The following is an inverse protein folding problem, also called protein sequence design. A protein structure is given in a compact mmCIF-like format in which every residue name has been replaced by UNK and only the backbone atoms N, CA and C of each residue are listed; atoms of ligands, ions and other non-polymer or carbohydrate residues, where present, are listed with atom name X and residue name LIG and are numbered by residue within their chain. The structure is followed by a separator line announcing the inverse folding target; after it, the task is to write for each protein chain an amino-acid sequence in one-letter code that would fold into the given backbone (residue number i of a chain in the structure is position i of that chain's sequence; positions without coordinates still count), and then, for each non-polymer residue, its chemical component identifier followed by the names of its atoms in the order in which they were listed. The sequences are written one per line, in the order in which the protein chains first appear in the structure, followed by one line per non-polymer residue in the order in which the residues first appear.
data_IF_561303455284
#
_entry.id   IF_561303455284
#
_cell.length_a   1.000
_cell.length_b   1.000
_cell.length_c   1.000
_cell.angle_alpha   90.00
_cell.angle_beta   90.00
_cell.angle_gamma   90.00
#
_symmetry.space_group_name_H-M   'P 1'
#
loop_
_entity.id
_entity.type
_entity.pdbx_description
1 polymer ?
#
# COMPACT_ATOMS: atom_id res chain seq x y z
N UNK A 1 35.17 5.77 52.91
CA UNK A 1 34.05 5.93 54.08
C UNK A 1 32.43 5.48 53.95
N UNK A 2 32.20 4.36 53.96
CA UNK A 2 31.39 4.00 55.44
C UNK A 2 30.35 4.50 55.19
N UNK A 3 28.57 3.57 55.12
CA UNK A 3 28.26 2.75 55.70
C UNK A 3 26.88 3.39 56.10
N UNK A 4 25.88 2.15 55.46
CA UNK A 4 24.20 2.76 55.86
C UNK A 4 23.40 1.51 55.23
N UNK A 5 23.13 0.57 55.98
CA UNK A 5 22.18 -0.80 55.72
C UNK A 5 21.01 -0.34 56.28
N UNK A 6 20.10 -0.99 56.07
CA UNK A 6 18.68 -1.01 56.47
C UNK A 6 17.64 -1.11 55.84
N UNK A 7 17.22 -2.81 56.24
CA UNK A 7 15.84 -3.81 56.07
C UNK A 7 15.46 -3.50 56.85
N UNK A 8 14.24 -3.97 56.88
CA UNK A 8 13.07 -4.86 57.97
C UNK A 8 11.95 -5.46 57.06
N UNK A 9 11.65 -6.98 57.88
CA UNK A 9 10.79 -7.49 57.22
C UNK A 9 9.90 -7.69 57.83
N UNK A 10 8.50 -8.04 57.24
CA UNK A 10 7.41 -9.05 58.07
C UNK A 10 6.12 -8.56 57.90
N UNK A 11 5.78 -9.48 56.73
CA UNK A 11 4.77 -10.72 57.10
C UNK A 11 3.28 -10.33 58.29
N UNK A 12 2.49 -11.23 57.25
CA UNK A 12 1.06 -11.44 58.31
C UNK A 12 -0.26 -12.28 56.54
N UNK A 13 0.08 -13.39 57.38
CA UNK A 13 -1.06 -14.23 56.73
C UNK A 13 -2.76 -13.95 56.75
N UNK A 14 -3.17 -14.55 56.03
CA UNK A 14 -4.97 -14.84 56.41
C UNK A 14 -5.43 -15.51 55.15
N UNK A 15 -5.96 -17.03 55.40
CA UNK A 15 -6.30 -17.82 54.65
C UNK A 15 -7.82 -17.91 55.49
N UNK A 16 -8.94 -18.90 54.08
CA UNK A 16 -10.00 -19.46 54.64
C UNK A 16 -10.52 -19.85 53.30
N UNK A 17 -10.91 -21.05 52.11
CA UNK A 17 -11.33 -21.85 52.64
C UNK A 17 -13.12 -21.52 52.93
N UNK A 18 -13.90 -21.96 51.63
CA UNK A 18 -14.54 -22.86 51.69
C UNK A 18 -15.66 -22.83 50.85
N UNK A 19 -16.11 -23.71 49.73
CA UNK A 19 -16.66 -25.01 49.46
C UNK A 19 -17.91 -25.19 49.00
N UNK A 20 -18.37 -25.64 47.99
CA UNK A 20 -19.28 -26.78 47.60
C UNK A 20 -20.98 -26.36 47.32
N UNK A 21 -21.37 -26.84 46.14
CA UNK A 21 -21.55 -27.90 45.77
C UNK A 21 -22.67 -28.00 44.35
N UNK A 22 -22.53 -28.72 43.62
CA UNK A 22 -23.46 -29.56 42.67
C UNK A 22 -24.30 -30.22 43.21
N UNK A 23 -25.50 -30.96 43.20
CA UNK A 23 -25.51 -31.48 41.49
C UNK A 23 -27.22 -31.55 41.09
N UNK A 24 -27.00 -31.67 39.71
CA UNK A 24 -27.63 -33.38 39.17
C UNK A 24 -29.11 -33.05 38.19
N UNK A 25 -29.41 -33.29 37.16
CA UNK A 25 -30.33 -34.24 36.55
C UNK A 25 -31.19 -33.87 35.04
N UNK A 26 -30.62 -34.51 34.44
CA UNK A 26 -31.51 -34.97 33.15
C UNK A 26 -32.24 -36.14 33.65
N UNK A 27 -33.36 -36.03 32.86
CA UNK A 27 -34.00 -37.08 31.34
C UNK A 27 -34.88 -36.98 30.74
N UNK A 28 -35.46 -36.66 29.24
CA UNK A 28 -36.13 -38.13 28.56
C UNK A 28 -36.39 -37.56 27.37
N UNK A 29 -36.04 -38.56 26.51
CA UNK A 29 -36.34 -38.63 25.28
C UNK A 29 -38.06 -38.77 25.14
N UNK A 30 -38.62 -39.00 24.03
CA UNK A 30 -39.41 -39.36 22.59
C UNK A 30 -39.64 -39.15 21.41
N UNK A 31 -38.65 -39.96 20.27
CA UNK A 31 -39.34 -40.98 19.56
C UNK A 31 -40.35 -40.54 18.61
N UNK A 32 -40.44 -40.74 17.26
CA UNK A 32 -41.57 -40.66 16.31
C UNK A 32 -41.05 -40.64 14.60
N UNK A 33 -41.21 -41.92 14.53
CA UNK A 33 -40.75 -42.53 12.91
C UNK A 33 -41.22 -42.31 11.79
N UNK A 34 -40.06 -42.52 10.71
CA UNK A 34 -40.09 -42.97 9.32
C UNK A 34 -41.38 -42.43 8.69
N UNK A 35 -41.18 -41.84 7.46
CA UNK A 35 -41.81 -42.79 6.21
C UNK A 35 -41.09 -42.48 4.81
N UNK A 36 -40.31 -43.40 4.16
CA UNK A 36 -39.72 -43.47 3.00
C UNK A 36 -40.65 -43.19 1.48
N UNK A 37 -39.81 -42.66 0.93
CA UNK A 37 -40.21 -42.77 -0.92
C UNK A 37 -38.65 -42.41 -1.87
N UNK A 38 -38.59 -43.62 -1.98
CA UNK A 38 -37.98 -43.55 -3.30
C UNK A 38 -38.23 -43.24 -4.91
N UNK A 39 -37.40 -42.39 -5.36
CA UNK A 39 -37.65 -42.29 -6.68
C UNK A 39 -36.27 -41.43 -7.53
N UNK A 40 -35.48 -42.49 -8.08
CA UNK A 40 -35.06 -42.09 -10.03
C UNK A 40 -33.55 -40.68 -9.58
N UNK A 41 -32.91 -41.35 -10.25
CA UNK A 41 -31.39 -40.52 -10.83
C UNK A 41 -32.14 -39.85 -12.41
N UNK A 42 -31.48 -38.55 -12.14
CA UNK A 42 -30.96 -37.81 -13.70
C UNK A 42 -29.75 -36.88 -13.81
N UNK A 43 -28.63 -36.54 -14.33
CA UNK A 43 -27.74 -36.19 -14.59
C UNK A 43 -28.23 -34.72 -13.92
N UNK A 44 -27.28 -34.06 -12.85
CA UNK A 44 -27.13 -32.99 -12.89
C UNK A 44 -25.94 -31.98 -13.16
N UNK A 45 -26.10 -31.16 -13.85
CA UNK A 45 -24.84 -30.46 -14.27
C UNK A 45 -24.26 -29.47 -12.97
N UNK A 46 -23.32 -29.74 -12.94
CA UNK A 46 -22.31 -29.55 -11.54
C UNK A 46 -22.13 -27.76 -12.49
N UNK A 47 -23.07 -26.69 -12.42
CA UNK A 47 -22.41 -25.19 -13.09
C UNK A 47 -22.23 -24.33 -11.17
N UNK A 48 -21.14 -24.76 -10.84
CA UNK A 48 -20.56 -23.69 -9.51
C UNK A 48 -21.10 -22.21 -9.75
N UNK A 49 -21.77 -21.41 -8.79
CA UNK A 49 -22.11 -19.98 -8.90
C UNK A 49 -20.72 -19.51 -8.24
N UNK A 50 -20.26 -19.00 -9.13
CA UNK A 50 -18.74 -17.50 -9.21
C UNK A 50 -19.76 -17.06 -7.97
N UNK A 51 -19.28 -16.95 -7.13
CA UNK A 51 -20.03 -15.74 -5.70
C UNK A 51 -19.24 -14.26 -6.37
N UNK A 52 -19.51 -13.61 -7.68
CA UNK A 52 -19.28 -12.64 -7.85
C UNK A 52 -19.60 -11.55 -6.37
N UNK A 53 -18.10 -11.33 -5.46
CA UNK A 53 -19.00 -10.43 -4.52
C UNK A 53 -19.27 -8.56 -5.27
N UNK A 54 -20.55 -8.67 -5.54
CA UNK A 54 -21.01 -7.47 -6.06
C UNK A 54 -20.77 -6.12 -4.97
N UNK A 55 -19.37 -5.71 -4.92
CA UNK A 55 -18.68 -4.93 -3.68
C UNK A 55 -19.39 -3.47 -4.07
N UNK A 56 -20.37 -2.69 -3.89
CA UNK A 56 -21.45 -1.94 -4.64
C UNK A 56 -20.03 -0.68 -4.60
N UNK A 57 -19.67 -0.67 -5.56
CA UNK A 57 -18.93 0.44 -6.41
C UNK A 57 -19.75 2.39 -5.50
N UNK A 58 -18.52 2.60 -5.02
CA UNK A 58 -18.72 4.25 -4.27
C UNK A 58 -19.10 4.84 -5.60
N UNK A 59 -20.38 5.70 -5.65
CA UNK A 59 -20.49 6.41 -6.64
C UNK A 59 -19.97 7.95 -6.64
N UNK A 60 -18.24 7.55 -7.01
CA UNK A 60 -17.99 9.15 -7.13
C UNK A 60 -19.05 10.33 -7.63
N UNK A 61 -19.54 10.05 -8.52
CA UNK A 61 -20.21 11.38 -8.97
C UNK A 61 -21.12 11.63 -8.06
N UNK A 62 -21.49 11.57 -6.67
CA UNK A 62 -21.70 12.27 -5.30
C UNK A 62 -21.22 13.05 -5.03
N UNK A 63 -19.85 13.70 -5.29
CA UNK A 63 -18.88 14.48 -4.75
C UNK A 63 -19.39 15.40 -3.51
N UNK A 64 -19.79 15.64 -2.50
CA UNK A 64 -20.43 16.73 -1.72
C UNK A 64 -18.80 17.03 -0.75
N UNK A 65 -19.36 18.23 -0.69
CA UNK A 65 -18.23 18.88 0.23
C UNK A 65 -17.97 20.43 -0.52
N UNK A 66 -17.62 21.45 0.61
CA UNK A 66 -17.67 22.82 0.79
C UNK A 66 -16.16 23.42 0.68
N UNK A 67 -15.10 22.32 -0.42
CA UNK A 67 -13.88 22.89 -0.85
C UNK A 67 -14.28 24.43 -1.06
N UNK A 68 -13.03 24.98 -1.27
CA UNK A 68 -12.79 26.56 -1.81
C UNK A 68 -12.02 26.75 -2.99
N UNK A 69 -12.45 27.87 -3.43
CA UNK A 69 -11.84 27.99 -4.90
C UNK A 69 -11.18 29.40 -5.45
N UNK A 70 -10.10 29.12 -5.12
CA UNK A 70 -8.99 30.87 -5.30
C UNK A 70 -8.86 31.13 -6.20
N UNK A 71 -8.60 30.58 -7.23
CA UNK A 71 -8.63 30.23 -9.14
C UNK A 71 -6.88 29.78 -8.91
N UNK A 72 -6.16 29.36 -8.18
CA UNK A 72 -5.09 28.56 -8.31
C UNK A 72 -4.74 27.23 -7.51
N UNK A 73 -4.38 26.03 -8.45
CA UNK A 73 -3.54 24.58 -8.24
C UNK A 73 -3.16 25.22 -6.80
N UNK A 74 -3.17 24.21 -5.47
CA UNK A 74 -2.53 24.14 -4.57
C UNK A 74 -2.03 23.03 -3.88
N UNK A 75 -1.39 22.12 -4.19
CA UNK A 75 -0.99 20.69 -4.03
C UNK A 75 -0.31 20.94 -2.15
N UNK A 76 -0.85 20.33 -1.20
CA UNK A 76 -0.45 19.72 0.15
C UNK A 76 0.65 18.25 -0.27
N UNK A 77 1.81 18.32 0.67
CA UNK A 77 2.36 16.68 0.71
C UNK A 77 2.09 16.22 1.85
N UNK A 78 1.56 15.13 1.98
CA UNK A 78 1.63 14.09 3.04
C UNK A 78 2.32 12.64 2.87
N UNK A 79 3.83 13.17 2.71
CA UNK A 79 4.83 11.97 2.10
C UNK A 79 5.95 12.15 3.74
N UNK A 80 5.84 10.71 3.80
CA UNK A 80 7.02 10.31 4.73
C UNK A 80 8.55 10.60 4.90
N UNK A 81 8.72 12.07 5.47
CA UNK A 81 9.88 12.52 5.68
C UNK A 81 10.28 11.66 6.90
N UNK A 82 9.48 10.87 7.79
CA UNK A 82 9.98 10.63 9.30
C UNK A 82 8.62 8.96 9.01
N UNK A 83 9.81 8.20 10.36
CA UNK A 83 8.79 6.63 10.63
C UNK A 83 9.32 5.21 9.72
N UNK A 84 8.24 4.41 9.56
CA UNK A 84 8.75 3.20 9.24
C UNK A 84 9.02 3.27 7.73
N UNK A 85 8.37 4.59 6.77
CA UNK A 85 8.30 4.57 5.42
C UNK A 85 9.76 5.87 5.35
N UNK A 86 10.25 6.30 5.83
CA UNK A 86 10.77 6.95 5.43
C UNK A 86 11.90 7.28 4.05
N UNK A 87 11.97 5.70 4.13
CA UNK A 87 12.80 5.04 2.15
C UNK A 87 12.05 5.32 1.42
N UNK A 88 11.06 5.86 1.38
CA UNK A 88 10.21 5.92 0.35
C UNK A 88 9.64 7.24 -0.12
N UNK A 89 9.83 8.15 0.76
CA UNK A 89 9.80 9.89 0.71
C UNK A 89 10.35 10.68 -0.35
N UNK A 90 12.15 10.49 -0.24
CA UNK A 90 13.04 10.72 -1.02
C UNK A 90 12.42 10.76 -2.63
N UNK A 91 12.15 9.63 -3.21
CA UNK A 91 11.41 9.65 -4.42
C UNK A 91 10.16 9.79 -4.55
N UNK A 92 9.18 9.99 -3.83
CA UNK A 92 7.67 10.29 -3.78
C UNK A 92 7.56 11.70 -4.12
N UNK A 93 8.83 12.53 -2.70
CA UNK A 93 8.84 13.82 -3.07
C UNK A 93 9.15 14.43 -4.63
N UNK A 94 10.28 13.60 -5.16
CA UNK A 94 10.92 14.35 -5.88
C UNK A 94 10.15 14.16 -7.71
N UNK A 95 8.88 12.95 -7.42
CA UNK A 95 8.09 12.96 -8.37
C UNK A 95 7.09 14.21 -7.90
N UNK A 96 7.00 14.59 -6.96
CA UNK A 96 5.86 15.48 -6.91
C UNK A 96 6.59 16.96 -7.27
N UNK A 97 7.65 16.94 -6.78
CA UNK A 97 8.45 18.54 -7.06
C UNK A 97 8.77 18.59 -8.88
N UNK A 98 9.35 17.55 -9.27
CA UNK A 98 9.33 17.24 -10.83
C UNK A 98 7.63 17.66 -11.44
N UNK A 99 7.15 16.90 -10.98
CA UNK A 99 5.39 17.09 -11.88
C UNK A 99 5.12 18.69 -12.05
N UNK A 100 5.83 19.33 -10.44
CA UNK A 100 4.66 20.96 -10.41
C UNK A 100 5.99 21.87 -11.25
N UNK A 101 7.55 21.46 -11.39
CA UNK A 101 8.38 21.99 -12.09
C UNK A 101 7.93 22.40 -13.52
N UNK A 102 7.42 20.79 -14.37
CA UNK A 102 7.02 20.45 -15.28
C UNK A 102 5.94 21.48 -15.93
N UNK A 103 4.75 21.25 -14.98
CA UNK A 103 3.60 21.85 -15.39
C UNK A 103 3.45 23.58 -14.78
N UNK A 104 5.11 24.02 -14.11
CA UNK A 104 4.97 25.74 -14.35
C UNK A 104 5.89 25.87 -15.26
N UNK A 105 6.73 25.40 -15.87
CA UNK A 105 7.28 25.74 -16.60
C UNK A 105 6.35 25.77 -18.31
N UNK A 106 5.50 24.95 -18.48
CA UNK A 106 4.24 24.70 -19.53
C UNK A 106 3.09 25.98 -19.15
N UNK A 107 3.56 26.97 -18.43
CA UNK A 107 2.13 28.10 -18.30
C UNK A 107 1.32 28.12 -17.02
N UNK A 108 1.92 26.78 -16.22
CA UNK A 108 0.92 26.04 -14.62
C UNK A 108 -0.48 26.05 -14.79
N UNK A 109 -1.09 25.85 -13.88
CA UNK A 109 -2.98 25.57 -14.13
C UNK A 109 -3.89 26.55 -14.05
N UNK A 110 -4.90 26.78 -14.82
CA UNK A 110 -5.59 28.45 -15.45
C UNK A 110 -4.85 29.35 -15.52
N UNK A 111 -3.57 29.21 -15.96
CA UNK A 111 -2.47 30.26 -16.12
C UNK A 111 -2.22 31.15 -15.18
N UNK A 112 -2.08 30.26 -13.92
CA UNK A 112 -1.20 30.48 -12.89
C UNK A 112 -0.49 29.31 -12.10
N UNK A 113 0.85 29.55 -11.64
CA UNK A 113 1.82 28.73 -11.24
C UNK A 113 0.91 27.73 -9.92
N UNK A 114 1.28 26.59 -10.03
CA UNK A 114 1.07 25.67 -9.04
C UNK A 114 1.86 25.86 -7.75
N UNK A 115 1.37 25.95 -6.60
CA UNK A 115 1.70 26.17 -5.79
C UNK A 115 1.97 24.77 -4.67
N UNK A 116 3.32 24.67 -3.94
CA UNK A 116 3.58 23.45 -2.96
C UNK A 116 3.16 23.70 -1.70
N UNK A 117 3.07 22.72 -0.67
CA UNK A 117 3.08 22.79 0.74
C UNK A 117 3.32 21.30 0.92
N UNK A 118 5.23 21.72 0.97
CA UNK A 118 5.88 20.22 2.02
C UNK A 118 5.50 20.03 3.26
N UNK A 119 5.47 18.78 3.51
CA UNK A 119 4.41 18.51 5.02
C UNK A 119 5.01 16.48 4.88
N UNK A 120 4.93 16.07 6.32
CA UNK A 120 5.75 15.25 7.05
C UNK A 120 4.18 14.77 7.27
N UNK A 121 4.47 13.01 6.42
CA UNK A 121 3.17 12.31 6.63
C UNK A 121 3.75 11.23 8.32
N UNK A 122 4.95 10.88 8.56
CA UNK A 122 5.83 10.33 9.81
C UNK A 122 4.60 9.06 9.91
N UNK A 123 4.24 8.45 10.29
CA UNK A 123 3.75 7.02 10.32
C UNK A 123 2.70 6.79 11.66
N UNK A 124 2.14 5.90 11.77
CA UNK A 124 0.78 6.06 11.97
C UNK A 124 1.00 5.71 13.69
N UNK A 125 2.10 5.69 14.29
CA UNK A 125 2.12 5.96 15.78
C UNK A 125 2.43 7.13 15.98
N UNK A 126 2.50 8.22 15.12
CA UNK A 126 2.80 9.53 15.53
C UNK A 126 1.26 10.72 15.02
N UNK A 127 1.02 11.44 15.47
CA UNK A 127 0.01 12.72 15.21
C UNK A 127 0.46 13.63 14.17
N UNK A 128 1.68 13.42 13.34
CA UNK A 128 2.34 14.57 12.44
C UNK A 128 1.28 14.29 11.89
N UNK A 129 1.08 13.32 10.64
CA UNK A 129 -0.09 13.16 9.78
C UNK A 129 -1.01 14.10 10.00
N UNK A 130 -1.61 14.31 11.54
CA UNK A 130 -2.80 15.37 11.88
C UNK A 130 -2.71 16.56 11.45
N UNK A 131 -1.47 16.90 11.68
CA UNK A 131 -0.45 18.40 12.22
C UNK A 131 -0.22 18.81 10.32
N UNK A 132 0.42 17.68 9.64
CA UNK A 132 0.29 18.15 8.72
C UNK A 132 -0.78 18.76 7.63
N UNK A 133 -1.78 17.98 8.35
CA UNK A 133 -3.10 17.69 6.71
C UNK A 133 -3.76 19.06 7.65
N UNK A 134 -3.52 19.22 9.22
CA UNK A 134 -5.06 20.87 9.87
C UNK A 134 -3.90 22.04 8.92
N UNK A 135 -1.94 22.22 8.74
CA UNK A 135 -1.64 23.42 8.08
C UNK A 135 -2.09 23.26 6.59
N UNK A 136 -2.14 21.81 5.81
CA UNK A 136 -2.64 22.10 4.57
C UNK A 136 -3.66 22.78 3.99
N UNK A 137 -4.90 22.42 4.53
CA UNK A 137 -6.18 22.37 4.91
C UNK A 137 -6.37 24.23 4.95
N UNK A 138 -5.71 24.52 6.43
CA UNK A 138 -5.64 25.91 6.66
C UNK A 138 -5.02 26.78 5.72
N UNK A 139 -3.79 26.37 4.93
CA UNK A 139 -2.76 27.34 3.80
C UNK A 139 -4.19 27.23 2.55
N UNK A 140 -4.98 26.08 2.59
CA UNK A 140 -5.94 26.05 1.19
C UNK A 140 -5.29 25.34 0.20
N UNK A 141 -4.87 24.16 0.84
CA UNK A 141 -4.69 22.80 -0.36
C UNK A 141 -6.12 22.56 -1.16
N UNK A 142 -6.18 22.75 -2.66
CA UNK A 142 -7.15 21.70 -3.55
C UNK A 142 -6.86 20.40 -3.29
N UNK A 143 -5.80 19.69 -3.33
CA UNK A 143 -5.43 18.14 -3.15
C UNK A 143 -4.23 18.14 -2.25
N UNK A 144 -4.28 16.98 -1.53
CA UNK A 144 -3.37 16.53 -0.48
C UNK A 144 -2.68 15.24 -1.13
N UNK A 145 -1.13 15.24 -1.73
CA UNK A 145 -0.48 14.10 -2.23
C UNK A 145 -0.25 13.21 -1.07
N UNK A 146 -0.66 12.27 -1.26
CA UNK A 146 -0.33 11.18 0.38
C UNK A 146 -1.73 10.37 0.98
N UNK A 147 -0.94 9.52 2.12
CA UNK A 147 -0.06 9.42 2.50
C UNK A 147 0.28 8.25 1.68
N UNK A 148 2.02 7.91 2.00
CA UNK A 148 2.13 6.47 1.58
C UNK A 148 1.44 5.41 2.61
N UNK A 149 1.98 5.09 3.92
CA UNK A 149 1.11 4.20 4.40
C UNK A 149 -0.20 4.45 4.48
N UNK A 150 -0.88 3.23 4.26
CA UNK A 150 -1.95 2.94 4.40
C UNK A 150 -2.92 3.37 5.47
N UNK A 151 -2.04 2.61 6.83
CA UNK A 151 -2.41 3.17 7.92
C UNK A 151 -2.62 4.71 8.28
N UNK A 152 -1.46 5.39 7.76
CA UNK A 152 -1.76 6.97 7.80
C UNK A 152 -2.80 7.27 7.58
N UNK A 153 -3.03 6.98 6.20
CA UNK A 153 -4.66 8.10 5.29
C UNK A 153 -5.43 7.32 6.13
N UNK A 154 -5.78 6.39 6.80
CA UNK A 154 -6.88 6.05 7.27
C UNK A 154 -7.08 6.84 8.63
N UNK A 155 -5.83 7.40 8.93
CA UNK A 155 -6.26 8.10 10.26
C UNK A 155 -6.82 9.62 9.28
N UNK A 156 -6.55 10.21 8.68
CA UNK A 156 -6.68 11.25 7.92
C UNK A 156 -7.47 11.71 6.69
N UNK A 157 -7.90 10.76 5.69
CA UNK A 157 -9.16 10.56 4.91
C UNK A 157 -10.50 11.40 5.44
N UNK A 158 -10.84 10.83 6.13
CA UNK A 158 -12.38 11.43 6.95
C UNK A 158 -12.04 13.21 7.04
N UNK A 159 -11.33 13.38 7.32
CA UNK A 159 -10.90 14.99 7.63
C UNK A 159 -10.35 15.75 6.31
N UNK A 160 -9.57 15.32 5.60
CA UNK A 160 -9.61 15.57 4.26
C UNK A 160 -10.70 15.77 3.43
N UNK A 161 -11.35 14.72 3.27
CA UNK A 161 -12.66 14.55 2.05
C UNK A 161 -14.07 15.02 2.75
N UNK A 162 -14.08 15.05 4.52
CA UNK A 162 -14.93 16.39 4.73
C UNK A 162 -14.84 17.22 5.11
N UNK A 163 -13.47 18.28 4.40
CA UNK A 163 -13.04 19.52 4.29
C UNK A 163 -13.47 19.84 2.59
N UNK A 164 -13.52 19.24 2.00
CA UNK A 164 -13.97 18.76 0.63
C UNK A 164 -12.46 19.31 0.00
N UNK A 165 -11.67 18.75 -0.08
CA UNK A 165 -10.15 18.31 -0.47
C UNK A 165 -10.04 16.98 -1.01
N UNK A 166 -9.21 17.14 -2.31
CA UNK A 166 -9.25 15.68 -2.80
C UNK A 166 -7.99 15.39 -1.81
N UNK A 167 -7.65 14.00 -1.25
CA UNK A 167 -6.83 13.12 -1.10
C UNK A 167 -6.41 12.15 -2.63
N UNK A 168 -4.65 12.42 -2.90
CA UNK A 168 -4.57 11.88 -3.75
C UNK A 168 -2.95 10.51 -3.81
N UNK A 169 -3.47 9.33 -3.07
CA UNK A 169 -2.18 8.15 -2.70
C UNK A 169 -0.80 8.10 -3.87
N UNK A 170 -0.28 8.53 -4.20
CA UNK A 170 0.67 7.59 -5.01
C UNK A 170 1.32 6.36 -3.89
N UNK A 171 0.94 5.83 -3.10
CA UNK A 171 1.70 4.57 -2.77
C UNK A 171 0.58 3.68 -1.70
N UNK A 172 -0.76 4.25 -1.35
CA UNK A 172 -1.31 3.52 -0.76
C UNK A 172 -1.75 2.14 -1.70
N UNK A 173 -1.80 1.22 -1.28
CA UNK A 173 -2.24 -0.09 -1.57
C UNK A 173 -3.27 -1.11 -1.03
N UNK A 174 -3.66 -0.90 -0.13
CA UNK A 174 -4.70 -1.31 1.04
C UNK A 174 -6.00 -1.72 0.35
N UNK A 175 -6.81 -2.24 0.52
CA UNK A 175 -8.04 -2.59 -0.21
C UNK A 175 -9.07 -2.71 0.34
N UNK A 176 -9.11 -1.85 1.28
CA UNK A 176 -10.29 -1.06 2.24
C UNK A 176 -10.32 0.07 1.50
N UNK A 177 -9.55 0.91 0.70
CA UNK A 177 -9.74 2.50 -0.08
C UNK A 177 -10.88 2.17 -1.15
N UNK A 178 -10.58 0.92 -2.14
CA UNK A 178 -11.61 0.93 -2.53
C UNK A 178 -13.12 0.65 -2.53
N UNK A 179 -13.48 0.78 -1.15
CA UNK A 179 -14.65 0.61 -0.54
C UNK A 179 -14.86 1.53 -0.13
N UNK A 180 -13.84 2.43 0.77
CA UNK A 180 -13.73 3.34 1.39
C UNK A 180 -14.94 4.80 1.27
N UNK A 181 -15.93 4.90 2.19
CA UNK A 181 -16.62 6.14 1.88
C UNK A 181 -16.28 7.28 1.86
N UNK A 182 -15.21 7.85 0.72
CA UNK A 182 -14.79 9.06 0.82
C UNK A 182 -15.17 10.17 -0.13
N UNK A 183 -16.20 9.99 -0.13
CA UNK A 183 -17.54 10.89 -0.65
C UNK A 183 -16.90 11.72 -2.11
N UNK A 184 -15.89 10.23 -2.94
CA UNK A 184 -15.51 10.74 -4.53
C UNK A 184 -14.45 11.92 -4.54
N UNK A 185 -13.61 11.91 -3.01
CA UNK A 185 -12.22 12.77 -2.95
C UNK A 185 -11.19 12.32 -3.04
N UNK A 186 -11.29 10.51 -2.60
CA UNK A 186 -10.08 10.09 -2.63
C UNK A 186 -9.98 9.39 -4.00
N UNK A 187 -8.42 8.79 -4.12
CA UNK A 187 -7.44 8.44 -5.62
C UNK A 187 -6.58 8.11 -5.54
N UNK A 188 -6.22 7.14 -6.04
CA UNK A 188 -4.68 6.80 -5.92
C UNK A 188 -4.15 6.02 -7.46
N UNK A 189 -2.57 6.86 -7.34
CA UNK A 189 -1.93 5.97 -8.60
C UNK A 189 -1.30 4.39 -7.96
N UNK A 190 -1.33 4.37 -6.98
CA UNK A 190 -0.33 3.35 -6.86
C UNK A 190 -1.93 1.97 -6.85
N UNK A 191 -1.95 0.73 -7.27
CA UNK A 191 -2.43 -0.53 -7.61
C UNK A 191 -2.60 -0.79 -6.28
N UNK A 192 -4.10 -1.73 -6.60
CA UNK A 192 -4.49 -2.40 -5.12
C UNK A 192 -3.76 -3.60 -4.65
N UNK A 193 -3.57 -3.96 -3.29
CA UNK A 193 -3.05 -5.27 -2.94
C UNK A 193 -3.79 -6.41 -3.70
N UNK A 194 -4.92 -6.12 -4.13
CA UNK A 194 -5.55 -7.03 -4.96
C UNK A 194 -5.05 -7.37 -6.37
N UNK A 195 -4.18 -6.50 -6.79
CA UNK A 195 -3.43 -6.77 -7.69
C UNK A 195 -2.00 -7.46 -7.17
N UNK A 196 -1.00 -7.03 -6.30
CA UNK A 196 0.31 -7.27 -6.06
C UNK A 196 0.23 -8.46 -5.24
N UNK A 197 -0.69 -8.86 -4.62
CA UNK A 197 -1.22 -10.37 -3.96
C UNK A 197 -0.83 -11.33 -4.82
N UNK A 198 -1.78 -11.03 -6.04
CA UNK A 198 -1.64 -12.33 -7.30
C UNK A 198 -0.10 -12.21 -7.83
N UNK A 199 0.53 -11.17 -8.13
CA UNK A 199 1.90 -11.42 -8.04
C UNK A 199 3.12 -11.71 -7.43
N UNK A 200 3.28 -11.50 -6.27
CA UNK A 200 3.63 -12.07 -5.30
C UNK A 200 3.74 -13.63 -4.82
N UNK A 201 2.42 -13.68 -5.16
CA UNK A 201 2.15 -15.17 -4.47
C UNK A 201 2.97 -16.07 -6.14
N UNK A 202 2.19 -15.52 -6.96
CA UNK A 202 2.53 -16.04 -8.13
C UNK A 202 4.49 -16.21 -8.54
N UNK A 203 4.78 -15.40 -8.17
CA UNK A 203 6.38 -15.60 -8.50
C UNK A 203 6.75 -16.52 -7.23
N UNK A 204 6.42 -16.59 -5.94
CA UNK A 204 7.12 -17.33 -4.95
C UNK A 204 6.50 -18.71 -5.59
N UNK A 205 5.23 -19.15 -6.12
CA UNK A 205 4.97 -20.21 -6.86
C UNK A 205 6.17 -20.95 -7.96
N UNK A 206 6.05 -19.81 -8.49
CA UNK A 206 6.56 -20.03 -9.79
C UNK A 206 8.30 -20.24 -9.77
N UNK A 207 8.85 -19.77 -8.46
CA UNK A 207 10.08 -20.12 -8.42
C UNK A 207 10.68 -21.66 -7.70
N UNK A 208 9.47 -22.40 -7.73
CA UNK A 208 9.21 -23.36 -7.27
C UNK A 208 8.92 -23.99 -5.80
N UNK A 209 8.28 -22.42 -5.27
CA UNK A 209 8.28 -23.02 -3.76
C UNK A 209 6.88 -23.36 -3.29
N UNK A 210 6.75 -24.47 -2.46
CA UNK A 210 5.48 -25.51 -2.22
C UNK A 210 5.21 -25.28 -1.05
N UNK A 211 6.27 -24.43 0.35
CA UNK A 211 5.83 -24.33 1.53
C UNK A 211 5.97 -23.30 2.43
N UNK A 212 5.18 -22.09 1.94
CA UNK A 212 5.46 -20.74 2.04
C UNK A 212 5.06 -20.31 3.69
N UNK A 213 5.65 -19.51 4.57
CA UNK A 213 5.40 -18.99 5.44
C UNK A 213 5.23 -17.32 5.30
N UNK A 214 4.44 -17.16 5.40
CA UNK A 214 3.64 -15.22 5.60
C UNK A 214 4.24 -14.87 6.64
N UNK A 215 4.96 -13.65 6.67
CA UNK A 215 5.17 -12.61 7.92
C UNK A 215 4.67 -11.20 7.74
N UNK A 216 3.53 -10.98 8.17
CA UNK A 216 3.07 -9.46 7.67
C UNK A 216 2.92 -8.80 9.10
N UNK A 217 3.39 -7.55 9.02
CA UNK A 217 3.28 -6.56 10.02
C UNK A 217 1.90 -6.18 10.01
N UNK A 218 1.46 -5.63 11.69
CA UNK A 218 0.03 -5.43 11.56
C UNK A 218 -0.65 -4.12 11.83
N UNK A 219 -0.86 -3.78 10.23
CA UNK A 219 -1.14 -3.23 9.39
C UNK A 219 -2.32 -3.06 8.60
N UNK A 220 -2.81 -1.90 8.19
CA UNK A 220 -4.19 -2.43 7.16
C UNK A 220 -3.58 -3.06 5.65
N UNK A 221 -2.39 -2.70 5.55
CA UNK A 221 -1.78 -2.90 4.18
C UNK A 221 -0.86 -4.41 4.30
N UNK A 222 -0.36 -4.78 5.33
CA UNK A 222 0.32 -5.73 5.47
C UNK A 222 -1.02 -7.01 6.05
N UNK A 223 -2.19 -6.80 6.67
CA UNK A 223 -2.59 -7.92 6.44
C UNK A 223 -3.17 -8.22 5.40
N UNK A 224 -3.44 -6.85 4.63
CA UNK A 224 -4.84 -7.24 3.19
C UNK A 224 -4.10 -7.94 2.34
N UNK A 225 -2.19 -7.50 2.21
CA UNK A 225 -1.56 -7.99 1.07
C UNK A 225 -1.38 -9.63 1.31
N UNK A 226 -1.23 -10.03 2.45
CA UNK A 226 -0.89 -11.24 3.36
C UNK A 226 -2.17 -12.40 2.87
N UNK A 227 -3.45 -11.46 2.51
CA UNK A 227 -4.44 -12.01 2.52
C UNK A 227 -4.92 -12.89 1.38
N UNK A 228 -4.36 -11.68 0.42
CA UNK A 228 -3.94 -12.21 -0.98
C UNK A 228 -3.19 -12.88 -1.67
N UNK A 229 -2.22 -12.68 -1.31
CA UNK A 229 -0.63 -13.59 -1.39
C UNK A 229 -1.72 -15.03 -0.87
N UNK A 230 -1.64 -14.85 0.38
CA UNK A 230 -2.41 -16.49 0.52
C UNK A 230 -3.54 -17.03 -0.54
N UNK A 231 -4.34 -16.20 -1.04
CA UNK A 231 -5.03 -17.11 -1.48
C UNK A 231 -4.11 -17.09 -3.47
N UNK A 232 -3.36 -16.49 -3.75
CA UNK A 232 -2.48 -16.22 -5.01
C UNK A 232 -1.68 -17.78 -4.83
N UNK A 233 -0.95 -18.00 -3.47
CA UNK A 233 -0.20 -19.22 -3.29
C UNK A 233 -0.67 -20.18 -3.10
N UNK A 234 -2.11 -20.24 -2.76
CA UNK A 234 -3.04 -21.32 -2.70
C UNK A 234 -3.36 -22.21 -3.74
N UNK A 235 -4.12 -20.73 -4.81
CA UNK A 235 -4.33 -21.09 -6.23
C UNK A 235 -3.77 -21.43 -6.98
N UNK A 236 -2.44 -20.83 -6.90
CA UNK A 236 -1.11 -22.10 -7.41
C UNK A 236 -0.73 -23.19 -6.93
N UNK A 237 -1.10 -24.05 -6.17
CA UNK A 237 -1.09 -24.99 -5.59
C UNK A 237 0.14 -25.37 -4.62
N UNK A 238 0.96 -24.29 -4.38
CA UNK A 238 1.40 -24.01 -2.91
C UNK A 238 0.64 -23.71 -1.26
N UNK A 239 1.18 -24.21 -0.58
CA UNK A 239 0.78 -24.26 0.94
C UNK A 239 1.17 -23.02 1.70
N UNK A 240 0.23 -22.41 2.07
CA UNK A 240 0.64 -21.26 3.20
C UNK A 240 0.60 -22.42 4.87
N UNK A 241 2.10 -22.26 5.37
CA UNK A 241 1.99 -23.24 6.12
C UNK A 241 2.32 -22.72 7.48
N UNK A 242 2.29 -21.08 7.64
CA UNK A 242 2.50 -20.31 8.57
C UNK A 242 2.21 -19.38 7.73
N UNK A 243 0.84 -18.17 8.40
CA UNK A 243 0.68 -16.77 8.49
C UNK A 243 0.53 -16.56 9.65
N UNK A 244 1.60 -15.33 9.71
CA UNK A 244 1.83 -14.98 11.52
C UNK A 244 1.40 -13.04 11.02
N UNK A 245 0.75 -12.29 11.81
CA UNK A 245 0.74 -11.17 11.96
C UNK A 245 1.77 -10.62 13.37
N UNK A 246 2.70 -9.86 12.67
CA UNK A 246 3.75 -9.49 13.55
C UNK A 246 3.12 -7.88 14.10
N UNK A 247 3.68 -7.83 15.16
CA UNK A 247 3.57 -5.96 15.64
C UNK A 247 4.93 -4.89 15.28
N UNK A 248 4.36 -4.50 14.23
CA UNK A 248 6.10 -3.85 13.65
C UNK A 248 6.66 -3.15 14.68
N UNK A 249 6.42 -2.72 15.91
CA UNK A 249 6.86 -1.98 17.06
C UNK A 249 8.05 -2.97 18.16
N UNK A 250 7.29 -4.29 18.03
CA UNK A 250 8.02 -4.93 18.71
C UNK A 250 9.52 -4.86 19.23
N UNK A 251 10.02 -5.22 20.06
CA UNK A 251 11.40 -5.26 20.50
C UNK A 251 12.02 -6.05 19.91
N UNK A 252 11.60 -7.22 19.75
CA UNK A 252 12.28 -8.91 19.46
C UNK A 252 11.32 -9.71 18.08
N UNK A 253 11.64 -9.94 17.26
CA UNK A 253 10.97 -10.97 16.37
C UNK A 253 11.61 -12.89 16.82
N UNK A 254 12.12 -12.69 17.56
CA UNK A 254 12.38 -14.29 18.22
C UNK A 254 11.43 -15.41 18.00
N UNK A 255 10.31 -14.72 18.68
CA UNK A 255 9.15 -15.90 18.68
C UNK A 255 8.53 -15.79 17.43
N UNK A 256 8.06 -14.63 16.75
CA UNK A 256 7.43 -15.08 15.64
C UNK A 256 8.93 -15.99 14.51
N UNK A 257 9.66 -15.58 14.60
CA UNK A 257 10.53 -16.49 14.00
C UNK A 257 10.73 -17.46 14.24
N UNK A 258 10.73 -18.36 15.92
CA UNK A 258 10.53 -19.39 16.36
C UNK A 258 9.56 -20.10 16.24
N UNK A 259 8.05 -19.30 15.83
CA UNK A 259 7.10 -20.08 15.12
C UNK A 259 7.17 -20.83 14.20
N UNK A 260 7.91 -19.65 12.87
CA UNK A 260 7.93 -20.02 11.87
C UNK A 260 8.87 -20.96 11.57
N UNK A 261 9.71 -21.15 11.83
CA UNK A 261 11.21 -22.01 11.82
C UNK A 261 10.15 -23.77 12.21
N UNK A 262 9.34 -23.65 13.40
CA UNK A 262 8.62 -24.72 13.61
C UNK A 262 7.80 -25.23 12.62
N UNK A 263 7.23 -24.45 11.59
CA UNK A 263 6.71 -24.48 10.69
C UNK A 263 7.34 -25.40 8.92
N UNK A 264 9.00 -25.48 9.49
CA UNK A 264 9.77 -25.81 8.15
C UNK A 264 9.60 -25.46 6.51
N UNK A 265 9.38 -24.09 6.46
CA UNK A 265 9.26 -23.27 5.32
C UNK A 265 9.95 -24.07 4.38
N UNK A 266 9.77 -23.69 2.68
CA UNK A 266 11.01 -23.89 1.83
C UNK A 266 10.87 -22.09 0.92
N UNK A 267 9.89 -21.59 1.36
CA UNK A 267 10.05 -19.69 1.72
C UNK A 267 9.59 -19.25 2.48
N UNK A 268 10.35 -17.76 2.47
CA UNK A 268 9.51 -17.31 3.29
C UNK A 268 8.88 -15.96 2.76
N UNK A 269 7.87 -15.04 2.78
CA UNK A 269 6.99 -14.00 2.43
C UNK A 269 7.33 -13.01 3.66
N UNK A 270 8.07 -11.95 3.48
CA UNK A 270 7.74 -10.71 4.61
C UNK A 270 7.23 -9.58 4.01
N UNK A 271 6.17 -9.21 4.71
CA UNK A 271 4.97 -8.09 4.14
C UNK A 271 5.51 -6.92 5.47
N UNK A 272 6.16 -6.25 5.23
CA UNK A 272 6.65 -4.81 6.32
C UNK A 272 7.84 -3.79 5.30
N UNK A 273 7.83 -3.19 6.95
CA UNK A 273 8.55 -1.53 6.45
C UNK A 273 10.40 -1.86 6.73
N UNK A 274 10.41 -0.66 7.33
CA UNK A 274 11.52 -0.82 7.81
C UNK A 274 12.10 -1.64 8.80
N UNK A 275 11.46 -2.00 9.85
CA UNK A 275 11.35 -3.24 10.98
C UNK A 275 11.74 -4.61 10.51
N UNK A 276 11.61 -4.68 8.78
CA UNK A 276 12.26 -6.09 7.98
C UNK A 276 13.87 -6.32 8.16
N UNK A 277 14.52 -5.05 8.48
CA UNK A 277 15.12 -5.65 9.12
C UNK A 277 15.85 -6.12 10.19
N UNK A 278 15.12 -6.23 11.08
CA UNK A 278 15.28 -6.98 12.40
C UNK A 278 15.04 -8.18 12.38
N UNK A 279 13.63 -8.21 12.03
CA UNK A 279 13.11 -9.53 11.23
C UNK A 279 13.65 -10.33 10.76
N UNK A 280 14.59 -9.71 9.35
CA UNK A 280 15.51 -10.83 8.92
C UNK A 280 17.16 -11.30 9.76
N UNK A 281 17.01 -10.04 11.01
CA UNK A 281 18.45 -10.35 11.83
C UNK A 281 17.73 -11.31 12.27
N UNK A 282 16.31 -11.78 13.14
CA UNK A 282 16.56 -12.60 13.93
C UNK A 282 16.08 -13.46 12.90
N UNK A 283 16.40 -13.70 11.70
CA UNK A 283 15.46 -15.06 10.90
C UNK A 283 17.03 -15.59 10.80
N UNK A 284 18.22 -15.04 10.60
CA UNK A 284 19.90 -15.29 10.41
C UNK A 284 19.63 -15.49 11.55
N UNK A 285 20.13 -15.10 12.81
CA UNK A 285 20.05 -15.89 14.16
C UNK A 285 19.69 -17.20 14.31
N UNK A 286 18.27 -17.13 13.75
CA UNK A 286 17.62 -18.61 14.20
C UNK A 286 17.85 -19.49 12.88
N UNK A 287 18.99 -19.45 12.01
CA UNK A 287 19.45 -20.46 10.76
C UNK A 287 18.77 -20.58 9.77
N UNK A 288 17.57 -19.54 9.68
CA UNK A 288 16.53 -19.80 8.40
C UNK A 288 16.43 -18.31 7.83
N UNK A 289 17.84 -17.57 7.54
CA UNK A 289 17.78 -16.44 7.14
C UNK A 289 18.01 -16.76 5.64
N UNK A 290 17.80 -15.64 4.61
CA UNK A 290 17.58 -15.67 3.30
C UNK A 290 19.04 -16.52 2.72
N UNK A 291 19.58 -16.89 2.90
CA UNK A 291 21.27 -18.24 2.69
C UNK A 291 20.72 -19.47 2.44
N UNK A 292 19.35 -19.96 3.72
CA UNK A 292 19.08 -21.16 3.89
C UNK A 292 17.64 -21.77 3.66
N UNK A 293 17.01 -20.35 3.62
CA UNK A 293 15.57 -20.36 3.15
C UNK A 293 14.90 -19.10 2.73
N UNK A 294 15.04 -19.62 0.94
CA UNK A 294 14.11 -18.18 -0.24
C UNK A 294 13.47 -16.96 0.63
N UNK A 295 13.85 -15.69 0.86
CA UNK A 295 13.20 -14.68 1.06
C UNK A 295 12.73 -13.44 -0.15
N UNK A 296 10.73 -13.43 0.41
CA UNK A 296 10.69 -12.84 -0.77
C UNK A 296 9.99 -11.05 -0.17
N UNK A 297 10.20 -10.27 -0.22
CA UNK A 297 9.80 -9.01 0.11
C UNK A 297 8.95 -8.50 -1.17
N UNK A 298 8.29 -6.90 -0.33
CA UNK A 298 7.04 -6.40 -1.12
C UNK A 298 7.58 -5.22 -1.53
N UNK A 299 7.06 -4.13 -1.54
CA UNK A 299 7.07 -2.57 -1.72
C UNK A 299 7.30 -2.03 -0.85
N UNK A 300 6.80 -2.30 0.63
CA UNK A 300 6.85 -1.68 1.22
C UNK A 300 8.09 -1.90 2.06
N UNK A 301 9.28 -2.96 1.74
CA UNK A 301 10.40 -3.30 2.43
C UNK A 301 11.40 -3.37 1.10
N UNK A 302 11.00 -3.74 -0.04
CA UNK A 302 12.16 -4.34 -1.13
C UNK A 302 12.73 -2.83 -1.80
N UNK A 303 13.68 -2.45 -1.12
CA UNK A 303 14.85 -0.91 -1.47
C UNK A 303 16.25 -1.15 -1.61
N UNK A 304 16.96 -0.69 -2.08
CA UNK A 304 18.54 -0.38 -1.72
C UNK A 304 19.21 -0.08 -0.45
N UNK A 305 17.90 0.43 0.31
CA UNK A 305 18.01 0.58 1.71
C UNK A 305 17.56 -0.96 2.74
N UNK A 306 16.78 -1.31 2.12
CA UNK A 306 16.82 -3.04 3.57
C UNK A 306 18.22 -3.51 3.75
N UNK A 307 19.21 -3.69 2.77
CA UNK A 307 20.75 -3.67 3.29
C UNK A 307 21.37 -3.30 4.09
N UNK A 308 20.82 -1.76 4.39
CA UNK A 308 22.03 -0.51 5.27
C UNK A 308 21.32 -1.47 6.77
N UNK A 309 23.10 -1.69 7.32
CA UNK A 309 23.46 -2.13 8.51
C UNK A 309 23.39 -3.72 8.66
N UNK A 310 22.85 -4.51 7.83
CA UNK A 310 22.92 -5.92 7.01
C UNK A 310 24.23 -6.06 7.02
N UNK A 311 25.25 -7.48 7.53
CA UNK A 311 26.53 -7.95 6.55
C UNK A 311 26.21 -8.30 5.19
N UNK A 312 27.37 -7.99 4.68
CA UNK A 312 27.04 -8.13 2.86
C UNK A 312 26.81 -9.35 2.70
N UNK A 313 25.76 -9.40 1.94
CA UNK A 313 26.20 -11.48 1.30
C UNK A 313 24.63 -11.35 1.76
N UNK A 314 24.12 -10.89 3.21
CA UNK A 314 22.66 -11.20 3.98
C UNK A 314 21.72 -11.72 2.86
N UNK A 315 21.44 -10.36 1.72
CA UNK A 315 20.05 -10.87 0.85
C UNK A 315 20.38 -10.98 -0.02
N UNK A 316 21.76 -11.45 -0.32
CA UNK A 316 22.02 -12.21 -1.73
C UNK A 316 20.68 -12.89 -1.96
N UNK A 317 19.83 -12.52 -3.37
CA UNK A 317 19.06 -13.80 -3.88
C UNK A 317 18.10 -13.58 -3.18
N UNK A 318 17.47 -12.60 -2.46
CA UNK A 318 16.13 -12.15 -2.20
C UNK A 318 15.54 -11.32 -3.32
N UNK A 319 14.43 -11.85 -3.62
CA UNK A 319 13.55 -11.39 -4.47
C UNK A 319 12.17 -10.34 -3.74
N UNK A 320 12.35 -10.07 -4.50
CA UNK A 320 10.42 -9.15 -3.93
C UNK A 320 9.56 -8.08 -5.56
N UNK A 321 8.63 -7.91 -5.19
CA UNK A 321 7.44 -6.85 -6.28
C UNK A 321 7.48 -5.75 -5.46
N UNK A 322 7.25 -4.67 -6.34
CA UNK A 322 6.93 -3.52 -6.12
C UNK A 322 6.30 -2.98 -7.37
N UNK A 323 4.96 -2.09 -7.47
CA UNK A 323 4.29 -1.13 -8.01
C UNK A 323 5.76 -0.65 -8.72
N UNK A 324 5.65 -0.86 -10.10
CA UNK A 324 7.36 -0.39 -11.04
C UNK A 324 6.75 -0.10 -12.48
N UNK A 325 7.29 0.57 -13.62
CA UNK A 325 7.33 0.41 -14.70
C UNK A 325 8.98 0.67 -14.85
N UNK A 326 9.00 0.07 -16.12
CA UNK A 326 10.66 0.64 -16.51
C UNK A 326 10.53 1.90 -16.42
N UNK A 327 11.30 2.76 -15.49
CA UNK A 327 11.68 4.14 -15.85
C UNK A 327 12.51 4.27 -17.08
N UNK A 328 12.07 6.05 -18.00
CA UNK A 328 13.36 6.15 -18.88
C UNK A 328 14.39 6.81 -18.20
N UNK A 329 15.85 6.40 -18.49
CA UNK A 329 16.90 6.92 -18.00
C UNK A 329 16.67 8.57 -18.20
N UNK A 330 16.10 9.21 -19.03
CA UNK A 330 15.88 10.79 -19.14
C UNK A 330 14.82 10.92 -17.84
N UNK A 331 13.77 10.20 -17.60
CA UNK A 331 13.09 10.64 -16.65
C UNK A 331 13.60 10.55 -14.81
N UNK A 332 14.48 9.42 -14.99
CA UNK A 332 15.25 8.93 -14.08
C UNK A 332 16.47 10.12 -13.33
N UNK A 333 17.22 10.66 -14.48
CA UNK A 333 17.94 11.89 -14.87
C UNK A 333 17.27 12.76 -13.74
N UNK A 334 15.58 13.10 -14.48
CA UNK A 334 14.94 14.54 -14.25
C UNK A 334 14.82 14.42 -12.72
N UNK A 335 14.65 13.45 -12.19
CA UNK A 335 13.76 12.70 -10.81
C UNK A 335 15.44 13.16 -10.02
N UNK A 336 16.87 12.85 -10.50
CA UNK A 336 17.92 13.16 -10.01
C UNK A 336 18.23 14.42 -10.39
N UNK A 337 17.61 15.30 -10.73
CA UNK A 337 17.86 16.85 -10.51
C UNK A 337 17.12 17.64 -9.96
N UNK A 338 15.78 16.60 -9.26
CA UNK A 338 15.40 17.41 -8.14
C UNK A 338 15.84 17.28 -6.76
N UNK A 339 16.13 15.88 -6.94
CA UNK A 339 17.01 15.25 -5.64
C UNK A 339 18.40 14.76 -5.91
N UNK A 340 19.37 15.20 -5.98
CA UNK A 340 20.97 14.35 -6.93
C UNK A 340 21.06 12.69 -6.04
N UNK A 341 20.87 13.08 -4.26
CA UNK A 341 20.85 11.74 -3.86
C UNK A 341 19.49 10.75 -3.70
N UNK A 342 19.30 10.72 -4.69
CA UNK A 342 18.37 9.34 -4.95
C UNK A 342 18.84 8.18 -5.05
N UNK A 343 18.44 7.18 -4.18
CA UNK A 343 18.88 5.67 -4.54
C UNK A 343 17.92 4.75 -4.96
N UNK A 344 16.68 5.23 -4.26
CA UNK A 344 15.58 4.42 -5.49
C UNK A 344 14.59 5.24 -6.09
N UNK A 345 13.64 4.49 -7.22
CA UNK A 345 12.79 5.67 -7.81
C UNK A 345 11.40 4.90 -7.62
N UNK A 346 11.37 4.25 -6.10
CA UNK A 346 9.53 3.30 -5.95
C UNK A 346 8.77 4.69 -5.64
N UNK A 347 7.46 4.31 -6.26
CA UNK A 347 6.67 5.61 -6.48
C UNK A 347 6.91 7.28 -6.73
N UNK A 348 7.89 7.04 -6.78
CA UNK A 348 8.36 8.38 -7.81
C UNK A 348 7.33 8.85 -9.15
N UNK A 349 6.97 7.71 -9.67
CA UNK A 349 6.23 7.92 -11.63
C UNK A 349 4.86 8.16 -10.70
N UNK A 350 4.32 7.24 -9.43
CA UNK A 350 2.83 7.21 -9.17
C UNK A 350 2.92 8.46 -8.87
N UNK A 351 3.81 9.36 -8.08
CA UNK A 351 4.00 10.88 -7.37
C UNK A 351 3.67 11.83 -8.37
N UNK A 352 4.50 11.65 -9.25
CA UNK A 352 4.53 12.48 -10.53
C UNK A 352 2.94 12.73 -11.46
N UNK A 353 2.52 11.46 -11.48
CA UNK A 353 1.00 11.37 -12.37
C UNK A 353 -0.11 11.79 -11.26
N UNK A 354 0.13 11.57 -10.19
CA UNK A 354 -1.43 12.00 -9.30
C UNK A 354 -1.19 13.52 -9.26
N UNK A 355 0.28 14.32 -9.56
CA UNK A 355 0.32 15.89 -9.26
C UNK A 355 -0.53 16.07 -10.93
N UNK A 356 -0.38 15.44 -11.98
CA UNK A 356 -0.16 15.69 -13.22
C UNK A 356 -1.72 15.44 -13.69
N UNK A 357 -2.47 14.48 -13.06
CA UNK A 357 -3.94 14.20 -13.37
C UNK A 357 -4.76 14.99 -12.74
N UNK A 358 -4.01 15.51 -11.39
CA UNK A 358 -4.31 16.79 -11.02
C UNK A 358 -5.07 17.82 -11.69
N UNK A 359 -3.21 18.36 -12.58
CA UNK A 359 -3.45 19.62 -12.97
C UNK A 359 -4.61 19.71 -14.11
N UNK A 360 -4.35 18.56 -15.13
CA UNK A 360 -4.96 18.53 -16.39
C UNK A 360 -7.10 18.01 -15.75
N UNK A 361 -7.33 17.73 -14.88
CA UNK A 361 -8.74 17.74 -14.32
C UNK A 361 -8.94 19.01 -14.18
N UNK A 362 -8.45 19.81 -13.61
CA UNK A 362 -8.29 21.10 -12.70
C UNK A 362 -8.16 21.72 -14.49
N UNK A 363 -7.51 21.80 -15.34
CA UNK A 363 -8.32 22.66 -16.29
C UNK A 363 -9.47 22.13 -17.34
N UNK A 364 -9.95 20.76 -17.59
CA UNK A 364 -10.84 20.56 -17.67
C UNK A 364 -11.79 20.80 -17.55
N UNK A 365 -11.65 21.00 -15.50
CA UNK A 365 -13.20 21.77 -14.91
C UNK A 365 -13.14 22.99 -14.80
N UNK A 366 -12.20 23.60 -15.33
CA UNK A 366 -12.31 25.26 -15.59
C UNK A 366 -12.23 25.79 -14.00
N UNK A 367 -11.80 25.04 -12.77
CA UNK A 367 -11.56 25.77 -11.84
C UNK A 367 -10.81 24.59 -10.75
N UNK A 368 -9.70 25.33 -9.60
CA UNK A 368 -9.36 25.00 -8.86
C UNK A 368 -10.24 24.41 -7.99
N UNK A 369 -11.94 24.14 -7.89
CA UNK A 369 -13.20 23.66 -6.82
C UNK A 369 -12.66 22.29 -6.69
N UNK A 370 -11.69 21.84 -5.69
CA UNK A 370 -11.64 20.40 -5.69
C UNK A 370 -13.04 19.34 -5.91
N UNK A 371 -13.92 19.23 -5.16
CA UNK A 371 -15.47 18.72 -5.85
C UNK A 371 -15.64 19.04 -7.22
N UNK A 372 -14.92 19.78 -7.85
CA UNK A 372 -15.47 19.84 -9.69
C UNK A 372 -14.14 18.79 -10.06
N UNK A 373 -12.98 19.31 -9.54
CA UNK A 373 -12.02 18.73 -10.00
C UNK A 373 -11.66 17.16 -9.59
N UNK A 374 -12.32 16.74 -8.65
CA UNK A 374 -12.66 15.68 -8.64
C UNK A 374 -13.37 14.38 -9.80
N UNK A 375 -14.50 14.53 -9.75
CA UNK A 375 -15.19 14.65 -11.32
C UNK A 375 -14.84 14.17 -12.28
N UNK A 376 -13.59 15.21 -12.84
CA UNK A 376 -12.61 14.80 -13.87
C UNK A 376 -11.90 13.68 -13.76
N UNK A 377 -11.19 13.69 -12.81
CA UNK A 377 -9.74 13.15 -12.45
C UNK A 377 -9.37 11.29 -13.48
N UNK A 378 -11.02 10.69 -13.04
CA UNK A 378 -10.85 9.02 -13.70
C UNK A 378 -10.69 9.63 -14.93
N UNK A 379 -12.09 10.83 -15.69
CA UNK A 379 -12.06 10.16 -16.63
C UNK A 379 -10.43 10.92 -17.67
N UNK A 380 -9.43 11.82 -16.67
CA UNK A 380 -8.24 12.26 -17.29
C UNK A 380 -7.29 10.84 -18.08
N UNK A 381 -8.06 9.92 -17.11
CA UNK A 381 -6.67 8.72 -17.81
C UNK A 381 -7.32 7.26 -18.87
N UNK A 382 -9.04 7.97 -18.83
CA UNK A 382 -9.69 6.86 -19.67
C UNK A 382 -10.00 6.57 -21.05
N UNK A 383 -10.15 7.50 -21.77
CA UNK A 383 -10.67 6.94 -23.03
C UNK A 383 -10.40 8.59 -24.34
N UNK A 384 -9.93 9.01 -24.89
CA UNK A 384 -9.53 9.81 -25.85
C UNK A 384 -8.03 10.35 -26.65
N UNK A 385 -7.53 11.28 -27.33
CA UNK A 385 -6.24 11.17 -27.74
C UNK A 385 -5.24 10.89 -26.83
N UNK A 386 -4.43 9.95 -26.59
CA UNK A 386 -3.29 9.78 -25.99
C UNK A 386 -2.00 10.68 -26.07
N UNK A 387 -1.68 11.36 -24.97
CA UNK A 387 -0.77 11.93 -24.76
C UNK A 387 -0.05 11.80 -23.18
N UNK A 388 1.73 12.25 -22.69
CA UNK A 388 2.54 11.61 -22.23
C UNK A 388 2.84 13.11 -21.15
N UNK A 389 2.79 13.74 -21.23
CA UNK A 389 3.19 15.11 -20.52
C UNK A 389 2.08 15.92 -20.55
N UNK A 390 2.08 16.68 -19.15
CA UNK A 390 1.36 18.11 -18.86
C UNK A 390 1.28 18.81 -20.59
N UNK A 391 2.50 19.47 -20.59
CA UNK A 391 2.43 20.35 -21.41
C UNK A 391 1.76 19.59 -23.11
N UNK A 392 1.54 18.55 -23.49
CA UNK A 392 1.11 17.77 -24.46
C UNK A 392 -0.95 18.42 -24.20
N UNK A 393 -0.93 17.30 -23.26
CA UNK A 393 -2.21 16.94 -22.47
C UNK A 393 -2.95 18.76 -22.45
N UNK A 394 -2.25 19.24 -21.89
CA UNK A 394 -2.77 20.60 -21.88
C UNK A 394 -3.52 21.45 -23.03
N UNK A 395 -1.96 21.36 -24.26
CA UNK A 395 -2.61 21.80 -25.39
C UNK A 395 -4.13 21.43 -26.12
N UNK A 396 -3.94 19.85 -26.36
CA UNK A 396 -5.05 18.98 -26.27
C UNK A 396 -6.51 19.50 -25.85
N UNK A 397 -6.49 19.41 -24.39
CA UNK A 397 -7.73 19.83 -23.65
C UNK A 397 -7.66 21.25 -23.82
N UNK A 398 -7.18 22.69 -24.22
CA UNK A 398 -7.56 23.94 -24.62
C UNK A 398 -7.58 24.26 -25.74
N UNK A 399 -7.48 23.04 -26.66
CA UNK A 399 -8.63 22.39 -27.83
C UNK A 399 -9.56 22.27 -27.89
N UNK A 400 -9.99 21.70 -27.27
CA UNK A 400 -11.53 20.99 -26.50
C UNK A 400 -11.24 19.48 -26.78
N UNK A 401 -10.00 19.21 -27.19
CA UNK A 401 -9.92 18.01 -27.33
C UNK A 401 -9.81 16.85 -26.17
N UNK A 402 -10.74 15.68 -26.38
CA UNK A 402 -10.26 14.42 -24.75
C UNK A 402 -9.54 14.23 -25.00
N UNK A 403 -8.83 13.64 -23.71
CA UNK A 403 -7.33 13.19 -23.46
C UNK A 403 -7.42 11.83 -22.97
N UNK A 404 -6.71 11.12 -23.42
CA UNK A 404 -6.68 9.90 -22.79
C UNK A 404 -4.56 9.95 -21.70
N UNK A 405 -4.33 10.67 -20.51
CA UNK A 405 -3.58 10.63 -20.00
C UNK A 405 -2.67 9.21 -19.76
N UNK A 406 -1.65 9.18 -20.77
CA UNK A 406 -0.69 8.11 -20.32
C UNK A 406 0.19 8.31 -19.24
N UNK A 407 0.81 7.71 -17.80
CA UNK A 407 1.29 8.13 -17.04
C UNK A 407 3.14 7.92 -17.14
N UNK A 408 3.56 7.85 -16.28
CA UNK A 408 5.32 7.81 -16.23
C UNK A 408 5.02 5.87 -15.63
N UNK A 409 4.26 6.16 -14.22
CA UNK A 409 4.05 4.62 -13.51
C UNK A 409 3.32 3.89 -14.50
N UNK A 410 2.84 4.03 -15.69
CA UNK A 410 2.05 3.38 -16.68
C UNK A 410 1.04 3.47 -16.87
N UNK A 411 -0.15 2.72 -17.84
CA UNK A 411 -1.34 3.26 -18.27
C UNK A 411 -2.62 2.80 -17.21
N UNK A 412 -2.89 3.60 -16.42
CA UNK A 412 -3.19 3.86 -14.88
C UNK A 412 -4.92 3.07 -14.94
N UNK A 413 -5.43 3.90 -16.10
CA UNK A 413 -7.01 3.74 -16.22
C UNK A 413 -7.81 3.70 -15.23
N UNK A 414 -7.86 4.52 -14.26
CA UNK A 414 -8.47 5.03 -12.85
C UNK A 414 -10.32 4.53 -13.20
N UNK A 415 -10.52 3.75 -12.29
CA UNK A 415 -11.79 3.15 -12.22
C UNK A 415 -12.61 4.15 -11.30
N UNK A 416 -14.26 3.16 -11.09
CA UNK A 416 -15.04 4.42 -10.35
C UNK A 416 -14.62 4.89 -9.14
N UNK A 417 -13.92 4.16 -8.42
CA UNK A 417 -13.40 3.84 -7.00
C UNK A 417 -12.14 4.76 -6.95
N UNK A 418 -12.04 5.27 -8.24
CA UNK A 418 -10.13 5.95 -8.40
C UNK A 418 -8.55 5.56 -7.88
N UNK A 419 -9.49 3.88 -8.09
CA UNK A 419 -8.49 2.97 -8.27
C UNK A 419 -7.36 2.26 -9.81
N UNK A 420 -6.53 2.33 -9.71
CA UNK A 420 -5.74 1.45 -11.23
C UNK A 420 -6.35 0.33 -11.41
N UNK A 421 -6.52 0.38 -12.35
CA UNK A 421 -7.40 -1.42 -13.30
C UNK A 421 -6.30 -1.88 -13.93
N UNK A 422 -5.08 -2.34 -13.65
CA UNK A 422 -3.79 -2.02 -14.56
C UNK A 422 -3.04 -1.90 -13.80
N UNK A 423 -1.57 -2.52 -13.40
CA UNK A 423 -0.35 -2.17 -12.99
C UNK A 423 0.81 -2.58 -13.71
N UNK A 424 2.40 -2.43 -13.80
CA UNK A 424 3.33 -2.92 -13.93
C UNK A 424 3.97 -3.32 -12.52
N UNK A 425 4.23 -4.54 -12.32
CA UNK A 425 5.21 -4.59 -11.07
C UNK A 425 6.40 -5.11 -11.52
N UNK A 426 7.83 -4.50 -10.75
CA UNK A 426 8.89 -4.95 -10.66
C UNK A 426 8.93 -6.17 -9.82
N UNK A 427 9.86 -7.01 -10.45
CA UNK A 427 9.86 -8.55 -9.49
C UNK A 427 11.76 -7.93 -9.21
N UNK A 428 11.92 -7.63 -8.48
CA UNK A 428 13.59 -6.86 -8.29
C UNK A 428 14.13 -8.38 -7.39
N UNK A 429 15.75 -8.12 -7.67
CA UNK A 429 16.47 -9.49 -7.03
C UNK A 429 17.16 -8.53 -6.36
N UNK A 430 17.94 -9.24 -4.95
CA UNK A 430 19.20 -8.08 -4.45
C UNK A 430 20.49 -9.20 -4.71
N UNK A 431 21.57 -8.20 -5.11
CA UNK A 431 23.00 -8.99 -5.16
C UNK A 431 23.54 -9.14 -3.75
N UNK A 432 24.72 -9.53 -4.37
CA UNK A 432 25.44 -10.00 -2.96
C UNK A 432 26.27 -8.81 -1.93
N UNK A 433 26.17 -7.13 -2.83
CA UNK A 433 26.63 -6.02 -2.06
C UNK A 433 25.00 -5.52 -1.34
N UNK A 434 24.22 -6.64 -0.83
CA UNK A 434 22.65 -6.38 -1.13
C UNK A 434 21.97 -5.48 -0.91
N UNK A 435 22.09 -4.45 -2.79
CA UNK A 435 21.51 -4.17 -3.36
C UNK A 435 20.87 -4.76 -4.41
N UNK A 436 19.80 -4.26 -4.97
CA UNK A 436 18.97 -4.26 -6.31
C UNK A 436 20.04 -4.43 -7.34
N UNK A 437 19.69 -5.61 -7.96
CA UNK A 437 20.32 -5.86 -9.05
C UNK A 437 19.80 -5.45 -10.36
N UNK A 438 19.83 -4.41 -11.22
CA UNK A 438 18.40 -3.41 -12.30
C UNK A 438 18.70 -4.73 -13.34
N UNK A 439 19.86 -5.33 -13.65
CA UNK A 439 19.87 -6.11 -14.83
C UNK A 439 19.03 -8.00 -14.75
N UNK A 440 18.84 -7.90 -13.54
CA UNK A 440 18.09 -9.14 -12.93
C UNK A 440 16.57 -8.28 -12.49
N UNK A 441 16.01 -7.08 -12.77
CA UNK A 441 14.57 -6.75 -12.57
C UNK A 441 14.10 -7.07 -13.59
N UNK A 442 12.69 -8.05 -13.74
CA UNK A 442 11.67 -8.32 -14.77
C UNK A 442 10.68 -7.49 -14.58
N UNK A 443 9.84 -7.91 -15.57
CA UNK A 443 8.25 -6.67 -15.22
C UNK A 443 7.42 -7.76 -15.62
N UNK A 444 6.25 -7.83 -14.91
CA UNK A 444 4.87 -8.49 -14.72
C UNK A 444 4.10 -7.06 -14.67
N UNK A 445 2.73 -7.10 -15.76
CA UNK A 445 1.53 -6.81 -15.89
C UNK A 445 0.31 -7.54 -14.99
N UNK A 446 -0.58 -6.81 -14.21
CA UNK A 446 -1.20 -7.60 -13.46
C UNK A 446 -3.21 -6.60 -13.61
N UNK A 447 -4.12 -7.33 -13.38
CA UNK A 447 -4.93 -6.55 -14.11
C UNK A 447 -5.74 -6.42 -15.28
N UNK A 448 -6.83 -5.86 -15.67
CA UNK A 448 -7.31 -5.93 -16.90
C UNK A 448 -6.54 -4.74 -17.88
N UNK A 449 -6.31 -5.53 -19.09
CA UNK A 449 -5.82 -4.40 -20.14
C UNK A 449 -6.81 -3.99 -20.88
#
# INVERSE_FOLDING_TARGET
MLIGLGAVVLAGCGSSKSSSSSPGATPAATTGAAASGSASAGPSDTSSPSAASTSKAVDKTAVTGAGKSDGKLTVGDLLPQTGSLATLGPPEFAGVGLAIKEINAAGGVLGKPVTEIPGDSGDATTDIATQTVNRELAAGADVIVGAASSAVSLTVIDKITNSGVIEFSPANTSTKFTTYPDKGLYFRTAPSDLLQGGVVGNVVVGDGHSKVAILALQDPYGTGLADQAEKAITGSGGQVVSKIIYDPTAASYDDVVGQTKAKNPDSILLIGFDESKKVIQSLVSAGIGPSKVPLYGVDGNISNTLGDGLPPGTLNGVKGTTPLTKLSSDFQAKLKSVDPKLRDFNYAGESYDAVTITALATEIAKTDLPTAVAKQISGVTKVGTPCMSFATCDKLVKAGTDIAYVGVAGALKLDDAGDPTSASYGVLTIGPDNKIVDSKTTYVTAGAQ
#
